data_IF_864886007255
#
_entry.id   IF_864886007255
#
_cell.length_a   1.000
_cell.length_b   1.000
_cell.length_c   1.000
_cell.angle_alpha   90.00
_cell.angle_beta   90.00
_cell.angle_gamma   90.00
#
_symmetry.space_group_name_H-M   'P 1'
#
loop_
_entity.id
_entity.type
_entity.pdbx_description
1 polymer ?
#
# COMPACT_ATOMS: atom_id res chain seq x y z
N UNK A 1 54.85 -17.03 2.28
CA UNK A 1 53.33 -16.56 2.00
C UNK A 1 52.03 -17.21 1.28
N UNK A 2 50.78 -17.61 2.21
CA UNK A 2 49.80 -17.81 1.73
C UNK A 2 48.49 -17.20 1.98
N UNK A 3 48.14 -16.64 1.11
CA UNK A 3 47.05 -15.85 1.73
C UNK A 3 45.53 -16.68 0.98
N UNK A 4 44.53 -16.80 1.84
CA UNK A 4 43.56 -17.24 1.29
C UNK A 4 42.48 -16.17 1.26
N UNK A 5 41.37 -16.05 0.09
CA UNK A 5 40.58 -15.45 0.19
C UNK A 5 39.14 -15.03 1.37
N UNK A 6 39.42 -14.22 2.65
CA UNK A 6 38.23 -13.97 3.04
C UNK A 6 37.04 -13.91 2.91
N UNK A 7 35.95 -14.63 2.81
CA UNK A 7 34.79 -14.05 2.12
C UNK A 7 33.57 -13.73 3.42
N UNK A 8 33.70 -12.22 3.22
CA UNK A 8 32.95 -12.14 4.10
C UNK A 8 31.39 -11.85 4.07
N UNK A 9 30.22 -12.74 4.33
CA UNK A 9 29.00 -12.15 4.49
C UNK A 9 28.48 -10.89 4.98
N UNK A 10 27.98 -9.83 4.49
CA UNK A 10 27.14 -8.76 5.00
C UNK A 10 25.68 -9.35 4.65
N UNK A 11 24.92 -9.56 5.85
CA UNK A 11 23.03 -9.68 5.72
C UNK A 11 23.15 -8.15 6.06
N UNK A 12 22.36 -7.65 5.12
CA UNK A 12 21.54 -5.90 5.14
C UNK A 12 20.23 -6.32 5.39
N UNK A 13 19.73 -6.27 6.81
CA UNK A 13 18.34 -6.24 7.13
C UNK A 13 17.55 -5.08 6.92
N UNK A 14 16.63 -4.81 6.23
CA UNK A 14 15.93 -4.02 6.23
C UNK A 14 14.41 -3.85 6.81
N UNK A 15 14.43 -3.30 7.91
CA UNK A 15 12.89 -3.56 8.66
C UNK A 15 12.16 -2.63 8.15
N UNK A 16 11.28 -2.75 7.20
CA UNK A 16 9.68 -2.50 6.55
C UNK A 16 9.39 -1.87 7.79
N UNK A 17 8.87 -0.71 8.03
CA UNK A 17 7.82 -0.49 8.65
C UNK A 17 6.39 -0.11 8.57
N UNK A 18 5.66 -1.21 9.36
CA UNK A 18 4.11 -1.09 9.04
C UNK A 18 3.02 -0.39 9.82
N UNK A 19 2.01 0.59 9.24
CA UNK A 19 1.06 0.88 9.88
C UNK A 19 -0.12 0.69 9.43
N UNK A 20 -1.18 1.19 10.16
CA UNK A 20 -2.58 0.78 9.85
C UNK A 20 -3.65 1.58 10.21
N UNK A 21 -4.39 2.37 9.60
CA UNK A 21 -4.91 3.66 10.03
C UNK A 21 -6.64 3.22 8.83
N UNK A 22 -7.64 3.83 9.81
CA UNK A 22 -8.96 3.16 9.73
C UNK A 22 -9.41 4.89 9.41
N UNK A 23 -10.65 5.14 7.93
CA UNK A 23 -10.91 6.08 7.75
C UNK A 23 -12.26 5.61 7.13
N UNK A 24 -13.43 6.92 8.17
CA UNK A 24 -14.81 6.44 7.75
C UNK A 24 -15.58 7.71 7.33
N UNK A 25 -16.81 7.60 6.33
CA UNK A 25 -17.37 8.56 6.31
C UNK A 25 -18.91 8.11 5.70
N UNK A 26 -19.80 9.02 6.00
CA UNK A 26 -21.44 8.78 5.15
C UNK A 26 -21.53 9.78 4.84
N UNK A 27 -22.17 9.37 2.85
CA UNK A 27 -23.30 10.65 2.70
C UNK A 27 -24.68 10.41 3.03
N UNK A 28 -25.62 10.80 2.57
CA UNK A 28 -26.68 11.00 2.50
C UNK A 28 -27.39 11.43 0.85
N UNK A 29 -28.27 10.84 0.22
CA UNK A 29 -29.10 10.99 -0.97
C UNK A 29 -30.30 11.58 -0.51
N UNK A 30 -30.14 12.44 -0.65
CA UNK A 30 -32.10 14.16 -0.66
C UNK A 30 -32.61 12.93 -2.04
N UNK A 31 -31.69 13.42 -2.89
CA UNK A 31 -32.43 13.74 -4.18
C UNK A 31 -31.93 12.56 -5.03
N UNK A 32 -32.73 11.44 -6.04
CA UNK A 32 -32.79 10.73 -6.51
C UNK A 32 -31.99 11.36 -7.88
N UNK A 33 -30.95 10.69 -8.24
CA UNK A 33 -30.47 11.90 -9.91
C UNK A 33 -28.91 10.77 -9.94
N UNK A 34 -28.88 10.57 -11.47
CA UNK A 34 -27.69 10.41 -11.58
C UNK A 34 -26.92 11.38 -12.23
N UNK A 35 -25.81 11.57 -11.71
CA UNK A 35 -24.70 12.85 -11.93
C UNK A 35 -23.85 11.95 -12.59
N UNK A 36 -22.92 12.80 -13.18
CA UNK A 36 -21.50 11.95 -13.47
C UNK A 36 -20.78 11.88 -12.28
N UNK A 37 -19.59 11.19 -12.14
CA UNK A 37 -18.51 11.48 -11.03
C UNK A 37 -18.30 12.78 -10.16
N UNK A 38 -18.04 13.60 -10.96
CA UNK A 38 -18.17 15.78 -10.67
C UNK A 38 -19.33 15.98 -9.33
N UNK A 39 -20.74 15.14 -10.05
CA UNK A 39 -21.83 15.81 -9.01
C UNK A 39 -21.92 14.48 -7.73
N UNK A 40 -21.20 13.82 -7.19
CA UNK A 40 -20.84 12.83 -6.43
C UNK A 40 -20.03 13.67 -5.24
N UNK A 41 -19.81 14.16 -5.74
CA UNK A 41 -18.66 15.34 -4.42
C UNK A 41 -19.59 16.22 -4.21
N UNK A 42 -20.23 15.61 -2.62
CA UNK A 42 -20.86 16.48 -1.69
C UNK A 42 -21.25 15.54 -0.81
N UNK A 43 -22.29 16.32 -0.15
CA UNK A 43 -23.55 15.46 0.30
C UNK A 43 -24.01 14.29 -0.29
N UNK A 44 -23.79 13.83 -1.56
CA UNK A 44 -24.69 12.76 -1.94
C UNK A 44 -23.33 11.26 -2.21
N UNK A 45 -22.35 11.41 -1.48
CA UNK A 45 -21.58 10.51 -1.66
C UNK A 45 -20.48 10.43 0.12
N UNK A 46 -20.48 9.12 0.41
CA UNK A 46 -19.52 8.89 1.09
C UNK A 46 -18.34 9.09 0.59
N UNK A 47 -17.22 9.82 1.48
CA UNK A 47 -15.98 10.11 0.57
C UNK A 47 -14.73 10.06 1.96
N UNK A 48 -13.69 9.41 1.66
CA UNK A 48 -12.16 9.59 2.09
C UNK A 48 -11.39 9.91 1.96
N UNK A 49 -10.23 10.21 2.16
CA UNK A 49 -8.89 10.56 1.32
C UNK A 49 -7.57 10.12 2.43
N UNK A 50 -6.96 9.64 1.90
CA UNK A 50 -5.58 8.92 2.38
C UNK A 50 -4.28 9.22 1.60
N UNK A 51 -3.36 9.27 1.86
CA UNK A 51 -1.74 9.53 1.22
C UNK A 51 -0.80 7.92 1.82
N UNK A 52 -0.32 7.10 1.06
CA UNK A 52 0.48 6.37 1.09
C UNK A 52 1.82 6.83 0.67
N UNK A 53 2.91 6.74 1.74
CA UNK A 53 4.43 7.27 1.52
C UNK A 53 5.14 6.83 0.20
N UNK A 54 5.52 7.90 -0.27
CA UNK A 54 6.45 7.65 -1.61
C UNK A 54 7.48 6.31 -1.17
N UNK A 55 7.29 5.21 -2.31
CA UNK A 55 7.97 4.15 -2.37
C UNK A 55 8.14 3.34 -1.39
N UNK A 56 6.59 3.63 -0.49
CA UNK A 56 5.88 2.75 0.18
C UNK A 56 4.49 1.96 -0.66
N UNK A 57 4.18 0.97 0.02
CA UNK A 57 2.81 0.09 -0.62
C UNK A 57 1.94 0.17 0.50
N UNK A 58 0.74 -0.22 -0.66
CA UNK A 58 -0.63 -0.21 0.96
C UNK A 58 -1.70 -1.16 0.20
N UNK A 59 -1.85 -2.35 1.47
CA UNK A 59 -3.10 -2.97 1.23
C UNK A 59 -4.46 -2.11 1.91
N UNK A 60 -5.30 -1.99 1.11
CA UNK A 60 -6.68 -1.58 1.74
C UNK A 60 -8.19 -2.42 1.76
N UNK A 61 -8.40 -2.93 2.92
CA UNK A 61 -9.91 -3.42 2.92
C UNK A 61 -11.61 -1.87 2.62
N UNK A 62 -12.30 -2.22 1.91
CA UNK A 62 -13.09 -1.13 1.55
C UNK A 62 -14.31 -1.80 1.83
N UNK A 63 -14.95 -1.40 2.98
CA UNK A 63 -16.50 -1.29 3.15
C UNK A 63 -17.42 -0.67 3.15
N UNK A 64 -18.24 -0.52 2.27
CA UNK A 64 -19.20 0.20 1.93
C UNK A 64 -20.94 -0.26 2.51
N UNK A 65 -21.77 0.68 2.46
CA UNK A 65 -23.29 0.18 2.48
C UNK A 65 -23.82 0.98 2.68
N UNK A 66 -25.12 0.38 1.70
CA UNK A 66 -26.28 1.41 1.61
C UNK A 66 -27.46 1.33 2.22
N UNK A 67 -28.34 2.04 3.07
CA UNK A 67 -29.48 1.66 3.47
C UNK A 67 -30.63 2.57 3.36
N UNK A 68 -32.03 2.47 2.73
CA UNK A 68 -32.60 3.36 2.12
C UNK A 68 -33.83 3.38 2.49
N UNK A 69 -34.73 4.07 2.49
CA UNK A 69 -35.85 3.92 3.04
C UNK A 69 -37.33 3.38 1.72
N UNK A 70 -36.75 3.68 0.90
CA UNK A 70 -37.44 3.42 -0.25
C UNK A 70 -37.42 2.55 -1.47
N UNK A 71 -37.23 1.06 -1.44
CA UNK A 71 -37.33 0.00 -2.31
C UNK A 71 -36.06 -0.85 -2.25
N UNK A 72 -35.84 -1.50 -1.22
CA UNK A 72 -34.38 -2.27 -1.54
C UNK A 72 -34.34 -3.34 -2.15
N UNK A 73 -35.20 -3.67 -3.21
CA UNK A 73 -34.71 -4.10 -4.70
C UNK A 73 -34.04 -3.76 -5.59
N UNK A 74 -33.47 -2.55 -5.69
CA UNK A 74 -32.38 -1.49 -6.14
C UNK A 74 -31.22 -0.73 -5.78
N UNK A 75 -30.91 -1.62 -4.51
CA UNK A 75 -29.91 -0.55 -3.81
C UNK A 75 -28.38 -1.13 -5.15
N UNK A 76 -27.88 -0.12 -5.55
CA UNK A 76 -26.84 -0.63 -6.63
C UNK A 76 -26.10 0.63 -6.05
N UNK A 77 -24.98 0.09 -4.86
CA UNK A 77 -23.83 0.55 -4.25
C UNK A 77 -22.47 0.37 -5.08
N UNK A 78 -22.15 1.52 -5.21
CA UNK A 78 -21.09 1.30 -6.44
C UNK A 78 -19.51 2.20 -5.20
N UNK A 79 -18.59 1.89 -5.55
CA UNK A 79 -17.05 1.89 -4.96
C UNK A 79 -16.01 2.51 -6.27
N UNK A 80 -15.67 3.84 -5.84
CA UNK A 80 -14.71 4.25 -6.84
C UNK A 80 -13.35 4.59 -6.17
N UNK A 81 -12.28 3.99 -6.40
CA UNK A 81 -10.96 4.24 -6.36
C UNK A 81 -10.52 5.13 -7.18
N UNK A 82 -9.43 6.31 -6.78
CA UNK A 82 -9.05 7.24 -7.44
C UNK A 82 -7.79 7.49 -6.60
N UNK A 83 -6.67 7.76 -7.65
CA UNK A 83 -5.54 8.43 -7.21
C UNK A 83 -4.83 9.65 -8.21
N UNK A 84 -4.42 10.70 -7.19
CA UNK A 84 -4.14 11.94 -7.86
C UNK A 84 -2.95 11.67 -8.51
N UNK A 85 -2.70 12.15 -9.24
CA UNK A 85 -1.62 12.34 -10.78
C UNK A 85 -1.06 13.21 -10.68
N UNK A 86 -1.20 14.20 -9.49
CA UNK A 86 -0.24 15.45 -9.45
C UNK A 86 -1.16 17.01 -10.19
N UNK A 87 -2.02 16.51 -11.06
CA UNK A 87 -2.97 17.45 -11.82
C UNK A 87 -4.41 17.25 -11.67
N UNK A 88 -4.90 15.90 -11.77
CA UNK A 88 -6.27 15.20 -11.36
C UNK A 88 -6.47 13.68 -10.90
N UNK A 89 -7.38 13.44 -10.38
CA UNK A 89 -8.23 12.42 -9.85
C UNK A 89 -8.08 11.30 -11.26
N UNK A 90 -7.41 10.25 -11.25
CA UNK A 90 -7.33 9.17 -12.49
C UNK A 90 -8.09 8.35 -11.19
N UNK A 91 -9.30 7.43 -11.90
CA UNK A 91 -10.07 6.01 -11.74
C UNK A 91 -9.02 4.55 -11.65
N UNK A 92 -8.76 4.01 -10.64
CA UNK A 92 -7.83 2.77 -10.52
C UNK A 92 -9.22 2.21 -10.77
N UNK A 93 -10.41 1.81 -9.49
CA UNK A 93 -11.17 0.87 -9.48
C UNK A 93 -12.47 1.92 -9.36
N UNK A 94 -13.35 1.16 -10.35
CA UNK A 94 -14.75 1.14 -10.41
C UNK A 94 -15.74 0.40 -10.73
N UNK A 95 -16.53 0.00 -9.65
CA UNK A 95 -17.36 -1.58 -9.21
C UNK A 95 -18.84 -1.24 -9.88
N UNK A 96 -19.06 -0.19 -10.84
CA UNK A 96 -20.02 0.31 -11.59
C UNK A 96 -19.81 -0.53 -13.27
N UNK A 97 -18.24 -0.85 -12.87
CA UNK A 97 -18.01 -1.61 -14.42
C UNK A 97 -18.55 -2.97 -14.61
N UNK A 98 -18.39 -3.48 -16.22
CA UNK A 98 -19.39 -4.87 -16.30
C UNK A 98 -17.76 -6.07 -15.25
N UNK A 99 -16.97 -5.76 -15.47
CA UNK A 99 -15.96 -6.24 -14.93
C UNK A 99 -16.05 -6.81 -13.25
N UNK A 100 -17.00 -5.95 -12.80
CA UNK A 100 -17.12 -6.27 -10.96
C UNK A 100 -18.58 -6.68 -10.74
N UNK A 101 -19.15 -6.75 -12.09
CA UNK A 101 -20.92 -7.12 -11.91
C UNK A 101 -21.22 -8.45 -10.78
N UNK A 102 -20.30 -9.31 -10.68
CA UNK A 102 -20.50 -10.04 -9.50
C UNK A 102 -20.12 -10.17 -8.00
N UNK A 103 -19.66 -8.75 -7.93
CA UNK A 103 -19.21 -8.00 -6.34
C UNK A 103 -20.81 -6.92 -5.84
N UNK A 104 -21.32 -6.65 -6.94
CA UNK A 104 -22.72 -5.85 -6.99
C UNK A 104 -23.80 -7.05 -6.73
N UNK A 105 -23.87 -7.83 -5.73
CA UNK A 105 -25.52 -8.46 -5.03
C UNK A 105 -26.27 -7.85 -5.70
N UNK A 106 -27.18 -8.00 -6.46
CA UNK A 106 -29.13 -7.30 -6.24
C UNK A 106 -29.47 -7.57 -4.94
N UNK A 107 -29.87 -5.93 -4.16
CA UNK A 107 -30.25 -6.59 -2.75
C UNK A 107 -29.13 -6.53 -1.49
N UNK A 108 -28.13 -6.88 -1.83
CA UNK A 108 -27.13 -6.41 -1.13
C UNK A 108 -26.82 -5.42 -0.34
N UNK A 109 -26.92 -5.24 1.21
CA UNK A 109 -26.59 -3.86 1.64
C UNK A 109 -25.78 -3.44 2.18
N UNK A 110 -24.50 -3.58 1.67
CA UNK A 110 -22.95 -3.82 1.29
C UNK A 110 -22.11 -4.36 -0.03
N UNK A 111 -20.72 -4.53 0.21
CA UNK A 111 -19.56 -4.79 -0.85
C UNK A 111 -18.73 -4.13 0.53
N UNK A 112 -17.63 -5.32 0.02
CA UNK A 112 -16.24 -5.80 0.51
C UNK A 112 -15.31 -5.76 -0.40
N UNK A 113 -14.66 -4.76 -0.90
CA UNK A 113 -13.38 -4.80 -2.17
C UNK A 113 -11.71 -4.46 -1.34
N UNK A 114 -11.08 -5.89 -1.43
CA UNK A 114 -10.04 -5.53 -1.07
C UNK A 114 -8.62 -5.47 -2.33
N UNK A 115 -7.96 -4.29 -2.08
CA UNK A 115 -7.00 -3.81 -2.84
C UNK A 115 -5.63 -3.87 -2.56
N UNK A 116 -4.58 -4.17 -2.98
CA UNK A 116 -3.01 -4.71 -2.29
C UNK A 116 -1.77 -4.26 -3.40
N UNK A 117 -1.46 -3.90 -2.81
CA UNK A 117 0.29 -3.58 -3.27
C UNK A 117 -0.47 -2.30 -3.91
N UNK A 118 -1.11 -1.42 -3.15
CA UNK A 118 -1.12 -0.08 -3.82
C UNK A 118 0.04 0.97 -3.86
N UNK A 119 0.66 1.43 -4.77
CA UNK A 119 2.06 2.64 -4.85
C UNK A 119 1.99 3.72 -3.54
N UNK A 120 2.66 4.06 -3.78
CA UNK A 120 2.77 5.43 -2.89
C UNK A 120 1.90 6.68 -3.81
N UNK A 121 1.52 7.26 -3.20
CA UNK A 121 0.38 8.40 -3.86
C UNK A 121 -0.44 9.01 -3.04
N UNK A 122 -1.55 9.80 -3.18
CA UNK A 122 -2.38 10.44 -2.49
C UNK A 122 -3.53 9.63 -3.19
N UNK A 123 -4.59 8.95 -2.30
CA UNK A 123 -5.71 8.51 -2.73
C UNK A 123 -7.00 8.76 -1.86
N UNK A 124 -8.37 8.59 -2.86
CA UNK A 124 -9.63 9.04 -2.22
C UNK A 124 -10.48 7.73 -2.57
N UNK A 125 -11.60 7.76 -2.01
CA UNK A 125 -12.52 6.42 -1.97
C UNK A 125 -13.74 6.75 -1.92
N UNK A 126 -14.27 6.63 -3.07
CA UNK A 126 -16.31 6.92 -3.53
C UNK A 126 -17.00 6.68 -2.89
N UNK A 127 -18.11 5.81 -2.10
CA UNK A 127 -18.85 5.02 -2.47
C UNK A 127 -20.39 6.30 -2.26
N UNK A 128 -21.36 5.67 -3.62
CA UNK A 128 -22.40 6.16 -3.30
C UNK A 128 -23.52 5.12 -4.33
N UNK A 129 -24.75 5.47 -4.00
CA UNK A 129 -25.74 4.46 -3.99
C UNK A 129 -26.35 5.07 -5.94
N UNK A 130 -26.12 4.31 -6.96
CA UNK A 130 -26.08 4.64 -8.54
C UNK A 130 -27.66 4.71 -8.80
N UNK A 131 -28.40 4.22 -7.95
CA UNK A 131 -29.94 4.37 -8.00
C UNK A 131 -30.42 5.32 -8.17
N UNK A 132 -31.49 6.22 -9.19
CA UNK A 132 -32.00 6.72 -9.67
C UNK A 132 -33.17 7.11 -8.28
N UNK A 133 -33.14 6.24 -8.03
CA UNK A 133 -34.77 6.13 -6.84
C UNK A 133 -34.53 6.12 -5.70
N UNK A 134 -33.21 6.26 -5.41
CA UNK A 134 -32.24 5.59 -4.51
C UNK A 134 -32.84 7.53 -3.54
N UNK A 135 -33.65 7.90 -3.05
CA UNK A 135 -34.09 8.63 -2.14
C UNK A 135 -34.27 8.80 -1.18
N UNK A 136 -33.40 9.68 0.20
CA UNK A 136 -33.67 9.17 1.60
C UNK A 136 -32.70 8.20 1.86
N UNK A 137 -31.35 7.80 0.63
CA UNK A 137 -30.53 6.84 1.44
C UNK A 137 -29.26 7.30 2.00
N UNK A 138 -28.89 6.41 2.66
CA UNK A 138 -27.58 6.59 3.07
C UNK A 138 -26.50 6.12 2.87
N UNK A 139 -25.18 6.22 2.30
CA UNK A 139 -24.08 4.83 2.40
C UNK A 139 -23.20 5.49 3.58
N UNK A 140 -22.72 4.45 3.93
CA UNK A 140 -21.43 4.51 4.56
C UNK A 140 -20.47 3.44 4.05
N UNK A 141 -19.22 4.34 4.67
CA UNK A 141 -17.95 3.66 3.74
C UNK A 141 -16.59 3.68 4.89
N UNK A 142 -16.24 2.77 5.01
CA UNK A 142 -15.36 2.47 6.03
C UNK A 142 -13.95 1.99 5.14
N UNK A 143 -12.88 2.46 5.33
CA UNK A 143 -11.41 2.29 4.42
C UNK A 143 -10.65 1.87 5.92
N UNK A 144 -10.34 0.64 5.89
CA UNK A 144 -8.78 -0.06 6.41
C UNK A 144 -7.41 0.15 5.43
N UNK A 145 -6.73 0.73 5.96
CA UNK A 145 -5.71 0.86 5.25
C UNK A 145 -4.57 0.72 6.17
N UNK A 146 -3.20 -0.66 5.17
CA UNK A 146 -2.03 -0.96 6.03
C UNK A 146 -1.09 -0.72 5.09
N UNK A 147 -0.46 -0.14 5.53
CA UNK A 147 0.54 0.59 4.60
C UNK A 147 2.24 0.05 4.84
N UNK A 148 2.97 0.08 4.19
CA UNK A 148 4.38 -0.92 4.31
C UNK A 148 5.04 -0.02 3.80
N UNK A 149 5.86 0.61 4.60
CA UNK A 149 7.22 1.47 4.30
C UNK A 149 8.58 0.95 4.33
N UNK A 150 9.08 0.99 3.20
CA UNK A 150 10.62 0.24 3.31
C UNK A 150 11.56 0.80 3.96
N UNK A 151 12.33 0.15 4.83
CA UNK A 151 13.27 0.45 5.53
C UNK A 151 14.41 1.19 4.56
N UNK A 152 14.93 2.47 5.03
CA UNK A 152 15.82 3.58 5.28
C UNK A 152 17.55 2.25 6.48
N UNK A 153 17.82 2.07 4.96
CA UNK A 153 19.24 1.46 5.78
C UNK A 153 20.24 2.63 6.25
N UNK A 154 20.16 2.68 7.73
CA UNK A 154 20.66 3.70 8.61
C UNK A 154 21.93 2.54 9.00
N UNK A 155 23.32 3.11 9.44
CA UNK A 155 24.89 2.46 9.93
C UNK A 155 25.62 2.21 8.56
N UNK A 156 26.97 2.68 9.57
CA UNK A 156 27.88 1.98 8.60
C UNK A 156 28.03 0.63 9.05
N UNK A 157 28.34 -0.25 8.12
CA UNK A 157 28.78 -1.68 8.00
C UNK A 157 30.52 -1.69 8.71
N UNK A 158 30.68 -2.40 10.03
CA UNK A 158 31.85 -2.40 10.38
C UNK A 158 32.41 -3.85 10.39
N UNK A 159 32.94 -4.25 9.44
CA UNK A 159 33.41 -5.75 9.64
C UNK A 159 34.95 -5.56 10.17
N UNK A 160 35.18 -6.43 11.09
CA UNK A 160 35.94 -6.88 12.16
C UNK A 160 36.88 -8.06 11.74
N UNK A 161 37.99 -8.21 11.33
CA UNK A 161 38.34 -9.24 11.12
C UNK A 161 40.37 -9.14 11.10
N UNK A 162 40.87 -10.10 11.64
CA UNK A 162 42.32 -10.35 11.21
C UNK A 162 42.75 -11.10 10.09
N UNK A 163 42.95 -10.60 9.22
CA UNK A 163 43.41 -10.88 7.52
C UNK A 163 44.55 -11.78 6.93
N UNK A 164 45.44 -11.77 8.90
CA UNK A 164 46.37 -13.01 8.60
C UNK A 164 46.25 -14.18 9.52
N UNK A 165 45.41 -14.30 10.59
CA UNK A 165 45.03 -14.77 11.58
C UNK A 165 44.07 -15.53 11.31
N UNK A 166 42.66 -15.30 10.34
CA UNK A 166 41.58 -15.58 10.78
C UNK A 166 41.14 -16.58 9.37
N UNK A 167 40.36 -17.17 9.60
CA UNK A 167 40.24 -18.84 9.20
C UNK A 167 38.90 -18.87 8.07
N UNK A 168 39.14 -18.74 7.27
CA UNK A 168 37.81 -18.95 6.09
C UNK A 168 37.56 -20.40 6.16
N UNK A 169 35.93 -20.40 6.23
CA UNK A 169 35.79 -22.20 6.46
C UNK A 169 35.36 -22.44 4.59
N UNK A 170 36.15 -22.00 3.91
CA UNK A 170 36.29 -22.10 2.45
C UNK A 170 37.50 -22.83 2.25
N UNK A 171 37.96 -21.61 2.43
CA UNK A 171 39.68 -21.29 1.97
C UNK A 171 40.57 -22.02 3.43
N UNK A 172 40.51 -21.62 4.28
CA UNK A 172 41.15 -22.54 5.48
C UNK A 172 41.94 -20.94 6.06
N UNK A 173 42.79 -20.88 6.51
CA UNK A 173 43.44 -20.00 7.21
C UNK A 173 45.09 -19.49 6.37
N UNK A 174 45.25 -18.42 6.31
CA UNK A 174 46.37 -17.57 5.99
C UNK A 174 47.98 -17.78 6.87
N UNK A 175 48.79 -18.35 5.90
CA UNK A 175 49.68 -19.02 5.91
C UNK A 175 50.99 -17.36 6.49
N UNK A 176 51.41 -16.90 7.33
CA UNK A 176 52.47 -15.86 7.17
C UNK A 176 53.42 -15.72 8.19
N UNK A 177 54.57 -15.57 7.85
CA UNK A 177 55.67 -15.54 9.12
C UNK A 177 55.49 -15.01 10.31
N UNK A 178 56.45 -15.00 11.32
CA UNK A 178 56.39 -14.02 12.55
C UNK A 178 56.57 -12.93 12.06
N UNK A 179 55.62 -11.96 12.40
CA UNK A 179 56.07 -10.48 12.41
C UNK A 179 55.90 -9.84 10.92
N UNK A 180 55.02 -10.51 10.51
CA UNK A 180 54.12 -10.06 9.13
C UNK A 180 53.49 -9.01 9.52
N UNK A 181 53.15 -7.91 8.53
CA UNK A 181 52.10 -6.98 8.78
C UNK A 181 51.69 -6.55 7.89
N UNK A 182 50.22 -5.94 7.72
CA UNK A 182 49.62 -5.48 6.30
C UNK A 182 49.98 -4.04 6.08
N UNK A 183 50.79 -3.85 5.39
CA UNK A 183 51.28 -2.26 4.59
C UNK A 183 50.28 -1.47 4.44
N UNK A 184 49.42 -2.26 3.68
CA UNK A 184 48.23 -1.45 2.54
C UNK A 184 46.85 -2.55 2.40
N UNK A 185 45.55 -1.79 2.16
CA UNK A 185 44.65 -2.71 2.14
C UNK A 185 43.55 -1.50 1.07
N UNK A 186 43.86 -2.50 -0.20
CA UNK A 186 42.32 -1.09 -1.25
C UNK A 186 41.44 -2.45 -1.10
N UNK A 187 40.13 -1.44 -2.04
CA UNK A 187 39.00 -2.09 -1.82
C UNK A 187 38.94 -2.09 -3.74
N UNK A 188 37.68 -2.71 -4.23
CA UNK A 188 37.82 -2.85 -5.44
C UNK A 188 37.32 -1.61 -6.31
N UNK A 189 37.04 -0.31 -5.72
CA UNK A 189 37.24 1.12 -6.51
C UNK A 189 38.58 1.90 -5.89
N UNK A 190 39.27 1.14 -5.23
CA UNK A 190 40.58 2.09 -5.19
C UNK A 190 41.33 2.04 -3.91
#
# INVERSE_FOLDING_TARGET
>A
LSASDNVVGLALTTNATVSTAQYSDYGVQLVGGVGNVLSLLGENSAQVTFSVPTGGSADMEINASATGIVLSLLNTLEIIVQRWNGTTWTTEVDTGLPQFANLLTLGASGVTLNLTGLPGGQYRVLSYNSNLLATGSYTSLDVDVTQTTAGTLTGTLVQNGNVITDVDPVSGSDSAPNGTVVTSVTNANG
#
